data_IF_610467418996
#
_entry.id   IF_610467418996
#
_cell.length_a   1.000
_cell.length_b   1.000
_cell.length_c   1.000
_cell.angle_alpha   90.00
_cell.angle_beta   90.00
_cell.angle_gamma   90.00
#
_symmetry.space_group_name_H-M   'P 1'
#
loop_
_entity.id
_entity.type
_entity.pdbx_description
1 polymer ?
#
# COMPACT_ATOMS: atom_id res chain seq x y z
N UNK A 1 38.62 -81.57 6.96
CA UNK A 1 37.81 -80.18 6.75
C UNK A 1 37.52 -79.26 5.48
N UNK A 2 36.13 -79.79 4.83
CA UNK A 2 36.18 -79.29 3.58
C UNK A 2 35.57 -78.22 3.07
N UNK A 3 36.24 -77.09 2.54
CA UNK A 3 36.04 -75.40 2.31
C UNK A 3 34.41 -75.48 1.38
N UNK A 4 33.18 -75.35 1.76
CA UNK A 4 32.22 -75.27 1.18
C UNK A 4 32.58 -73.97 0.47
N UNK A 5 32.53 -73.95 -0.96
CA UNK A 5 32.60 -73.07 -1.41
C UNK A 5 30.79 -72.56 -1.91
N UNK A 6 30.72 -71.38 -1.99
CA UNK A 6 29.54 -70.84 -2.19
C UNK A 6 29.23 -70.58 -3.76
N UNK A 7 28.03 -71.08 -4.38
CA UNK A 7 27.93 -71.30 -5.78
C UNK A 7 27.63 -69.80 -6.31
N UNK A 8 28.82 -69.34 -7.50
CA UNK A 8 29.06 -68.00 -7.93
C UNK A 8 27.30 -67.67 -8.83
N UNK A 9 26.86 -66.44 -7.84
CA UNK A 9 25.45 -66.22 -8.35
C UNK A 9 25.92 -65.35 -9.43
N UNK A 10 25.49 -64.92 -10.64
CA UNK A 10 25.60 -64.31 -11.93
C UNK A 10 24.98 -62.94 -11.65
N UNK A 11 24.07 -62.65 -10.71
CA UNK A 11 22.65 -61.64 -10.55
C UNK A 11 23.03 -61.20 -9.10
N UNK A 12 23.78 -61.40 -8.07
CA UNK A 12 24.10 -60.48 -7.27
C UNK A 12 24.64 -59.18 -7.21
N UNK A 13 25.31 -58.53 -8.46
CA UNK A 13 25.64 -57.32 -9.24
C UNK A 13 24.93 -56.65 -9.32
N UNK A 14 24.18 -56.10 -8.39
CA UNK A 14 23.47 -54.82 -8.54
C UNK A 14 23.46 -54.18 -9.85
N UNK A 15 22.36 -54.12 -10.61
CA UNK A 15 22.77 -53.78 -11.69
C UNK A 15 22.63 -52.33 -11.39
N UNK A 16 23.45 -51.24 -13.20
CA UNK A 16 23.63 -50.05 -13.17
C UNK A 16 22.69 -49.01 -13.30
N UNK A 17 21.18 -49.87 -12.74
CA UNK A 17 20.22 -48.64 -12.31
C UNK A 17 19.57 -49.08 -10.78
N UNK A 18 20.01 -49.97 -10.05
CA UNK A 18 19.71 -50.22 -8.70
C UNK A 18 19.55 -48.71 -8.04
N UNK A 19 18.09 -48.23 -7.45
CA UNK A 19 18.42 -46.61 -7.08
C UNK A 19 19.32 -46.79 -5.57
N UNK A 20 20.29 -46.53 -5.67
CA UNK A 20 21.70 -46.50 -4.88
C UNK A 20 20.53 -45.42 -3.63
N UNK A 21 20.69 -46.46 -2.35
CA UNK A 21 20.04 -45.12 -1.55
C UNK A 21 20.62 -44.52 -0.59
N UNK A 22 20.55 -43.09 -1.83
CA UNK A 22 21.05 -42.15 -0.72
C UNK A 22 20.88 -41.83 0.40
N UNK A 23 21.94 -42.60 1.18
CA UNK A 23 21.69 -42.26 2.75
C UNK A 23 22.42 -40.99 3.21
N UNK A 24 21.55 -40.59 3.36
CA UNK A 24 21.77 -39.16 3.80
C UNK A 24 22.50 -38.93 5.07
N UNK A 25 24.28 -38.61 5.32
CA UNK A 25 24.55 -38.69 6.94
C UNK A 25 24.30 -38.04 7.96
N UNK A 26 23.60 -38.67 9.03
CA UNK A 26 22.56 -38.06 9.81
C UNK A 26 23.73 -37.03 10.67
N UNK A 27 23.79 -35.70 10.91
CA UNK A 27 24.83 -34.82 11.30
C UNK A 27 25.22 -35.27 12.81
N UNK A 28 26.97 -35.38 13.03
CA UNK A 28 27.01 -35.76 14.40
C UNK A 28 26.65 -35.04 15.69
N UNK A 29 26.12 -35.24 16.99
CA UNK A 29 25.59 -34.24 17.79
C UNK A 29 26.21 -32.83 18.31
N UNK A 30 27.77 -32.62 17.65
CA UNK A 30 28.39 -31.86 18.21
C UNK A 30 27.85 -30.95 17.15
N UNK A 31 27.51 -31.24 15.91
CA UNK A 31 27.22 -30.07 14.71
C UNK A 31 25.81 -29.11 14.85
N UNK A 32 24.65 -29.81 15.90
CA UNK A 32 23.68 -29.83 16.50
C UNK A 32 23.81 -28.59 17.51
N UNK A 33 24.90 -28.74 18.34
CA UNK A 33 25.75 -27.69 19.65
C UNK A 33 26.52 -26.82 18.45
N UNK A 34 27.14 -26.72 17.52
CA UNK A 34 27.80 -25.41 17.13
C UNK A 34 26.71 -25.07 16.53
N UNK A 35 25.72 -25.07 15.50
CA UNK A 35 24.69 -24.85 15.41
C UNK A 35 23.61 -24.26 15.78
N UNK A 36 23.51 -24.78 17.12
CA UNK A 36 22.52 -24.00 18.64
C UNK A 36 23.46 -22.95 19.22
N UNK A 37 24.32 -23.03 18.90
CA UNK A 37 25.50 -21.88 19.58
C UNK A 37 25.92 -20.41 18.45
N UNK A 38 25.60 -21.34 17.30
CA UNK A 38 25.60 -19.93 15.96
C UNK A 38 24.29 -18.98 16.13
N UNK A 39 23.22 -20.19 16.05
CA UNK A 39 21.64 -19.49 16.19
C UNK A 39 21.83 -18.53 17.51
N UNK A 40 22.01 -18.85 18.43
CA UNK A 40 22.42 -17.99 19.61
C UNK A 40 22.87 -17.35 19.94
N UNK A 41 23.72 -17.10 19.07
CA UNK A 41 24.66 -15.50 18.84
C UNK A 41 24.27 -14.77 17.80
N UNK A 42 23.51 -15.13 16.78
CA UNK A 42 22.88 -14.63 15.77
C UNK A 42 21.58 -14.17 16.57
N UNK A 43 20.84 -14.65 17.64
CA UNK A 43 19.63 -14.48 18.10
C UNK A 43 19.97 -13.32 18.78
N UNK A 44 21.12 -13.11 20.10
CA UNK A 44 21.95 -12.33 20.39
C UNK A 44 21.93 -10.85 19.79
N UNK A 45 22.78 -11.48 18.88
CA UNK A 45 23.03 -9.86 17.62
C UNK A 45 21.84 -9.62 17.46
N UNK A 46 20.12 -10.06 16.93
CA UNK A 46 19.47 -9.59 16.12
C UNK A 46 18.61 -9.01 17.58
N UNK A 47 18.59 -9.44 18.54
CA UNK A 47 17.73 -8.77 19.87
C UNK A 47 18.98 -7.52 20.48
N UNK A 48 19.90 -7.26 20.66
CA UNK A 48 21.14 -6.63 21.30
C UNK A 48 21.06 -5.63 20.58
N UNK A 49 21.19 -4.94 19.37
CA UNK A 49 21.12 -3.92 18.43
C UNK A 49 19.65 -3.18 19.22
N UNK A 50 18.90 -3.40 18.79
CA UNK A 50 17.46 -3.11 19.07
C UNK A 50 17.12 -2.04 20.35
N UNK A 51 17.75 -3.65 21.25
CA UNK A 51 18.14 -3.15 22.51
C UNK A 51 19.04 -1.70 22.99
N UNK A 52 20.06 -2.22 22.27
CA UNK A 52 21.45 -0.51 22.46
C UNK A 52 20.34 0.46 21.90
N UNK A 53 19.79 0.19 20.77
CA UNK A 53 19.55 1.35 20.19
C UNK A 53 18.31 1.88 20.88
N UNK A 54 17.57 1.38 21.46
CA UNK A 54 16.25 1.84 22.22
C UNK A 54 17.20 2.86 23.57
N UNK A 55 17.75 1.77 24.34
CA UNK A 55 18.82 2.21 25.60
C UNK A 55 19.58 4.11 25.24
N UNK A 56 19.82 4.01 24.22
CA UNK A 56 20.64 5.21 23.57
C UNK A 56 19.66 6.25 23.37
N UNK A 57 18.91 5.83 22.59
CA UNK A 57 18.15 6.97 22.15
C UNK A 57 16.57 7.73 23.31
N UNK A 58 16.51 6.56 24.60
CA UNK A 58 16.06 6.85 25.45
C UNK A 58 16.72 7.70 26.65
N UNK A 59 18.40 7.77 26.63
CA UNK A 59 19.41 8.67 27.25
C UNK A 59 19.42 9.98 26.60
N UNK A 60 19.65 10.12 25.24
CA UNK A 60 20.02 10.88 24.05
C UNK A 60 18.35 12.19 24.82
N UNK A 61 17.29 11.69 24.41
CA UNK A 61 15.94 12.22 24.88
C UNK A 61 15.80 12.71 25.88
N UNK A 62 16.38 12.22 27.35
CA UNK A 62 16.31 12.35 28.69
C UNK A 62 17.24 13.70 28.70
N UNK A 63 18.45 13.72 27.57
CA UNK A 63 19.39 14.70 28.55
C UNK A 63 19.31 15.92 27.28
N UNK A 64 18.12 15.92 26.37
CA UNK A 64 17.36 17.32 25.39
C UNK A 64 15.80 17.60 26.99
N UNK A 65 15.71 16.69 27.90
CA UNK A 65 14.46 16.97 28.65
C UNK A 65 13.01 16.40 27.87
N UNK A 66 13.05 16.08 26.92
CA UNK A 66 12.12 15.52 25.86
C UNK A 66 11.84 13.93 26.20
N UNK A 67 12.27 13.11 27.09
CA UNK A 67 11.66 12.09 27.30
C UNK A 67 10.78 11.36 27.12
N UNK A 68 9.36 12.26 27.88
CA UNK A 68 8.03 11.97 27.89
C UNK A 68 7.66 12.23 26.38
N UNK A 69 8.03 12.49 25.32
CA UNK A 69 7.87 12.79 23.83
C UNK A 69 7.73 11.44 22.73
N UNK A 70 9.38 10.81 23.30
CA UNK A 70 9.56 9.45 23.08
C UNK A 70 9.25 8.60 23.60
N UNK A 71 8.69 8.47 25.10
CA UNK A 71 7.92 7.67 25.78
C UNK A 71 6.54 7.38 25.10
N UNK A 72 5.59 8.64 24.96
CA UNK A 72 4.69 8.94 24.15
C UNK A 72 4.86 7.87 23.17
N UNK A 73 5.79 8.46 21.98
CA UNK A 73 5.86 7.86 20.78
C UNK A 73 6.02 6.62 20.56
N UNK A 74 6.83 6.11 21.48
CA UNK A 74 6.63 4.57 21.85
C UNK A 74 5.80 3.25 22.00
N UNK A 75 5.17 4.55 23.20
CA UNK A 75 4.01 3.53 23.27
C UNK A 75 2.89 3.51 22.31
N UNK A 76 2.70 4.52 21.83
CA UNK A 76 1.60 5.04 20.88
C UNK A 76 1.78 3.87 19.40
N UNK A 77 3.23 3.76 19.03
CA UNK A 77 3.59 2.56 18.02
C UNK A 77 3.26 1.11 18.44
N UNK A 78 3.76 1.04 19.87
CA UNK A 78 3.53 -0.29 20.41
C UNK A 78 2.35 -0.95 20.65
N UNK A 79 1.74 0.01 21.06
CA UNK A 79 -0.24 -0.17 21.32
C UNK A 79 -0.62 -0.26 19.67
N UNK A 80 -0.38 0.24 18.92
CA UNK A 80 -1.14 -0.15 17.30
C UNK A 80 -0.58 -0.99 17.31
N UNK A 81 0.98 -1.86 17.23
CA UNK A 81 1.05 -3.01 16.75
C UNK A 81 0.22 -4.24 17.42
N UNK A 82 0.39 -4.35 18.93
CA UNK A 82 -0.28 -4.64 19.90
C UNK A 82 -1.47 -5.23 19.22
N UNK A 83 -2.22 -4.03 19.35
CA UNK A 83 -4.36 -3.76 19.42
C UNK A 83 -4.30 -4.47 17.69
N UNK A 84 -3.82 -4.03 16.63
CA UNK A 84 -3.66 -4.37 15.55
C UNK A 84 -3.37 -5.84 15.26
N UNK A 85 -2.04 -6.29 16.19
CA UNK A 85 -2.18 -7.90 16.11
C UNK A 85 -3.20 -8.65 16.95
N UNK A 86 -3.71 -8.16 17.80
CA UNK A 86 -4.17 -8.83 18.78
C UNK A 86 -5.51 -8.87 18.12
N UNK A 87 -6.12 -8.02 17.34
CA UNK A 87 -7.89 -7.89 16.68
C UNK A 87 -7.58 -8.54 15.35
N UNK A 88 -6.64 -8.81 14.79
CA UNK A 88 -5.98 -9.58 13.49
C UNK A 88 -5.97 -11.02 14.14
N UNK A 89 -5.45 -11.32 14.68
CA UNK A 89 -5.18 -12.73 15.29
C UNK A 89 -6.37 -13.24 15.88
N UNK A 90 -7.04 -12.69 16.64
CA UNK A 90 -8.52 -13.04 17.39
C UNK A 90 -9.36 -13.39 15.82
N UNK A 91 -9.51 -12.58 15.43
CA UNK A 91 -10.45 -12.76 14.09
C UNK A 91 -9.89 -13.74 13.00
N UNK A 92 -9.08 -14.00 12.65
CA UNK A 92 -8.02 -14.99 11.79
C UNK A 92 -8.61 -16.30 13.00
N UNK A 93 -8.09 -16.41 14.25
CA UNK A 93 -8.37 -17.94 14.79
C UNK A 93 -9.73 -17.95 14.74
N UNK A 94 -10.88 -17.16 14.95
CA UNK A 94 -12.50 -17.71 14.95
C UNK A 94 -13.24 -18.19 13.81
N UNK A 95 -12.04 -17.60 12.51
CA UNK A 95 -12.62 -17.72 11.03
C UNK A 95 -11.91 -19.23 11.19
N UNK A 96 -10.54 -19.38 11.13
CA UNK A 96 -10.09 -20.82 11.06
C UNK A 96 -10.83 -22.09 11.72
N UNK A 97 -11.43 -21.33 13.16
CA UNK A 97 -11.84 -22.51 13.82
C UNK A 97 -13.05 -23.04 13.27
N UNK A 98 -13.81 -21.82 12.69
CA UNK A 98 -15.25 -22.04 12.04
C UNK A 98 -14.90 -22.79 10.59
N UNK A 99 -14.12 -22.55 9.75
CA UNK A 99 -13.43 -23.50 8.84
C UNK A 99 -13.14 -24.51 9.32
N UNK A 100 -12.59 -25.09 9.88
CA UNK A 100 -12.06 -26.68 10.80
C UNK A 100 -13.39 -27.38 10.92
N UNK A 101 -14.17 -26.51 11.63
CA UNK A 101 -15.43 -27.27 12.30
C UNK A 101 -16.37 -27.94 11.17
N UNK A 102 -16.51 -26.71 9.92
CA UNK A 102 -17.19 -27.01 8.67
C UNK A 102 -16.55 -28.10 7.95
N UNK A 103 -15.27 -28.36 7.72
CA UNK A 103 -14.50 -29.25 7.30
C UNK A 103 -14.85 -30.87 7.72
N UNK A 104 -14.85 -30.54 9.20
CA UNK A 104 -15.07 -32.23 10.07
C UNK A 104 -16.44 -32.57 9.78
N UNK A 105 -17.38 -31.97 9.26
CA UNK A 105 -18.49 -32.87 9.23
C UNK A 105 -19.33 -33.03 10.26
N UNK A 106 -21.05 -33.63 9.98
CA UNK A 106 -21.57 -34.02 10.98
C UNK A 106 -21.54 -35.90 11.12
N UNK A 107 -20.87 -36.17 9.66
CA UNK A 107 -20.77 -37.74 9.85
C UNK A 107 -19.61 -38.59 10.83
N UNK A 108 -18.64 -37.71 10.81
CA UNK A 108 -17.31 -38.09 11.25
C UNK A 108 -17.23 -37.90 12.90
N UNK A 109 -18.67 -37.28 13.10
CA UNK A 109 -18.76 -36.66 15.03
C UNK A 109 -19.87 -37.65 15.24
N UNK A 110 -20.18 -38.23 14.10
CA UNK A 110 -21.49 -39.63 14.85
C UNK A 110 -21.00 -40.67 15.00
N UNK A 111 -19.55 -40.99 14.17
CA UNK A 111 -18.74 -42.19 13.90
C UNK A 111 -17.33 -42.42 15.37
N UNK A 112 -18.22 -41.66 15.92
CA UNK A 112 -16.95 -41.24 16.99
C UNK A 112 -15.75 -41.27 17.60
N UNK A 113 -15.40 -40.86 15.22
CA UNK A 113 -13.68 -40.84 15.59
C UNK A 113 -13.52 -39.47 15.17
N UNK A 114 -13.55 -39.04 16.44
CA UNK A 114 -12.99 -37.36 16.66
C UNK A 114 -11.28 -37.42 16.67
N UNK A 115 -11.35 -37.17 15.21
CA UNK A 115 -10.00 -36.48 14.82
C UNK A 115 -10.22 -35.19 15.39
N UNK A 116 -9.48 -34.61 16.63
CA UNK A 116 -9.59 -33.22 16.96
C UNK A 116 -8.72 -32.32 15.59
N UNK A 117 -9.75 -31.86 14.80
CA UNK A 117 -9.29 -31.24 13.63
C UNK A 117 -7.99 -29.75 14.15
N UNK A 118 -8.29 -29.66 15.01
CA UNK A 118 -7.31 -28.50 16.41
C UNK A 118 -6.26 -28.87 16.03
N UNK A 119 -5.78 -30.61 16.54
CA UNK A 119 -4.58 -31.61 16.69
C UNK A 119 -3.68 -31.99 15.55
N UNK A 120 -4.53 -32.33 14.53
CA UNK A 120 -4.23 -32.30 13.10
C UNK A 120 -3.00 -31.56 12.34
N UNK A 121 -1.86 -31.86 12.25
CA UNK A 121 -1.21 -31.59 11.02
C UNK A 121 -1.47 -29.89 10.50
N UNK A 122 -2.73 -30.19 9.57
CA UNK A 122 -3.28 -29.15 8.96
C UNK A 122 -4.07 -28.12 9.71
N UNK A 123 -4.44 -28.14 11.10
CA UNK A 123 -4.96 -27.35 12.00
C UNK A 123 -3.87 -26.96 12.92
N UNK A 124 -2.84 -27.71 12.92
CA UNK A 124 -1.62 -26.72 13.51
C UNK A 124 -1.12 -25.54 12.79
N UNK A 125 -0.88 -25.95 11.11
CA UNK A 125 -0.53 -25.29 10.25
C UNK A 125 -1.29 -24.14 9.89
N UNK A 126 -2.31 -24.22 9.63
CA UNK A 126 -4.04 -23.30 9.86
C UNK A 126 -3.71 -21.80 10.77
N UNK A 127 -3.45 -22.69 12.15
CA UNK A 127 -3.71 -21.42 13.54
C UNK A 127 -1.74 -21.14 12.85
N UNK A 128 -0.85 -21.76 12.89
CA UNK A 128 0.76 -20.98 12.63
C UNK A 128 0.37 -20.11 11.00
N UNK A 129 -0.01 -20.20 10.26
CA UNK A 129 -0.45 -19.26 9.05
C UNK A 129 -1.28 -18.17 9.94
N UNK A 130 -2.15 -18.21 10.53
CA UNK A 130 -3.14 -16.99 10.77
C UNK A 130 -2.48 -16.63 11.93
N UNK A 131 -1.63 -17.00 12.72
CA UNK A 131 -0.70 -15.95 13.57
C UNK A 131 0.67 -15.45 12.51
N UNK A 132 1.19 -16.20 11.67
CA UNK A 132 2.01 -15.44 10.77
C UNK A 132 1.27 -14.01 10.13
N UNK A 133 -0.08 -14.25 9.40
CA UNK A 133 -0.38 -13.76 8.51
C UNK A 133 -0.72 -12.23 9.57
N UNK A 134 -1.21 -12.48 10.74
CA UNK A 134 -1.81 -11.39 11.83
C UNK A 134 -0.42 -10.59 12.56
N UNK A 135 1.07 -11.55 12.23
CA UNK A 135 1.75 -10.79 12.59
C UNK A 135 2.13 -9.88 11.54
N UNK A 136 2.50 -10.10 10.36
CA UNK A 136 2.74 -9.33 9.04
C UNK A 136 2.31 -8.31 8.78
N UNK A 137 0.37 -8.30 8.91
CA UNK A 137 -0.70 -7.27 8.78
C UNK A 137 -0.12 -6.17 9.76
N UNK A 138 0.26 -6.71 10.86
CA UNK A 138 0.75 -5.80 12.43
C UNK A 138 2.01 -4.75 12.32
N UNK A 139 2.85 -5.63 11.51
CA UNK A 139 3.87 -5.10 11.47
C UNK A 139 3.97 -3.88 11.11
N UNK A 140 3.14 -2.93 10.35
CA UNK A 140 3.24 -1.84 9.39
C UNK A 140 2.58 -0.77 10.08
N UNK A 141 1.53 -1.43 11.27
CA UNK A 141 0.44 -0.65 11.89
C UNK A 141 1.08 0.16 13.23
N UNK A 142 2.07 -0.13 13.70
CA UNK A 142 3.19 1.05 14.83
C UNK A 142 3.55 2.36 13.75
N UNK A 143 3.52 2.34 12.20
CA UNK A 143 4.48 3.20 11.57
C UNK A 143 3.38 4.40 11.39
N UNK A 144 1.76 4.05 11.95
CA UNK A 144 0.68 4.71 11.84
C UNK A 144 0.70 5.56 13.26
N UNK A 145 1.82 6.54 14.05
CA UNK A 145 1.29 6.31 15.18
C UNK A 145 1.42 8.34 14.68
N UNK A 146 2.09 8.74 14.25
CA UNK A 146 1.76 9.99 13.65
C UNK A 146 0.02 10.44 13.51
N UNK A 147 -0.20 9.66 12.62
CA UNK A 147 -1.74 9.99 12.10
C UNK A 147 -2.64 9.29 13.50
N UNK A 148 -2.57 8.27 14.10
CA UNK A 148 -3.45 8.30 15.16
C UNK A 148 -2.93 9.75 16.14
N UNK A 149 -1.95 10.22 16.26
CA UNK A 149 -1.54 11.42 17.44
C UNK A 149 -2.82 12.67 16.52
N UNK A 150 -2.19 12.76 15.25
CA UNK A 150 -3.09 13.73 14.79
C UNK A 150 -4.92 13.80 15.30
N UNK A 151 -5.45 12.51 14.53
CA UNK A 151 -6.27 12.33 14.77
C UNK A 151 -6.81 12.30 16.31
N UNK A 152 -6.70 11.67 17.14
CA UNK A 152 -6.49 11.86 18.76
C UNK A 152 -6.88 13.42 19.49
N UNK A 153 -5.82 14.22 18.59
CA UNK A 153 -5.36 15.76 19.08
C UNK A 153 -6.46 16.87 17.81
N UNK A 154 -6.88 16.17 16.73
CA UNK A 154 -7.94 16.94 15.80
C UNK A 154 -8.18 18.45 16.33
N UNK A 155 -8.14 19.18 15.59
CA UNK A 155 -8.65 20.68 16.17
C UNK A 155 -9.44 21.76 14.68
N UNK A 156 -10.82 21.53 14.76
CA UNK A 156 -11.24 22.68 13.70
C UNK A 156 -10.06 23.68 13.09
N UNK A 157 -10.17 23.56 11.84
CA UNK A 157 -9.44 25.53 11.63
C UNK A 157 -10.23 26.63 11.26
N UNK A 158 -11.55 25.97 10.94
CA UNK A 158 -12.53 27.28 10.87
C UNK A 158 -12.53 27.27 9.20
N UNK A 159 -12.02 26.59 8.54
CA UNK A 159 -11.40 26.94 6.73
C UNK A 159 -12.44 25.53 6.21
N UNK A 160 -13.37 26.20 5.48
CA UNK A 160 -14.62 24.89 4.98
C UNK A 160 -13.72 25.01 3.45
N UNK A 161 -13.43 23.72 2.95
CA UNK A 161 -13.15 23.66 1.61
C UNK A 161 -14.60 23.42 0.76
N UNK A 162 -14.50 23.94 -0.50
CA UNK A 162 -15.69 24.07 -1.74
C UNK A 162 -15.81 23.38 -2.04
N UNK A 163 -15.55 22.42 -2.42
CA UNK A 163 -15.80 20.79 -3.34
C UNK A 163 -16.87 20.03 -2.39
N UNK A 164 -15.59 19.58 -1.43
CA UNK A 164 -16.69 18.41 -0.64
C UNK A 164 -17.32 18.78 0.87
N UNK A 165 -17.23 20.43 1.06
CA UNK A 165 -17.88 20.88 2.14
C UNK A 165 -17.29 20.49 3.87
N UNK A 166 -15.77 19.98 4.00
CA UNK A 166 -15.39 19.60 4.54
C UNK A 166 -14.40 20.69 5.14
N UNK A 167 -13.89 20.69 6.69
CA UNK A 167 -12.80 21.88 7.44
C UNK A 167 -11.80 20.78 6.49
N UNK A 168 -10.38 21.96 6.56
CA UNK A 168 -9.31 21.56 6.21
C UNK A 168 -8.69 20.72 7.67
N UNK A 169 -9.12 20.30 8.40
CA UNK A 169 -8.42 20.07 9.66
C UNK A 169 -8.69 18.07 9.58
N UNK A 170 -10.05 18.20 8.99
CA UNK A 170 -10.54 16.45 8.46
C UNK A 170 -9.51 15.85 7.34
N UNK A 171 -9.25 16.56 6.71
CA UNK A 171 -8.38 15.96 5.64
C UNK A 171 -6.46 15.99 6.17
N UNK A 172 -6.19 17.07 6.95
CA UNK A 172 -4.95 16.83 7.24
C UNK A 172 -4.60 16.43 8.68
N UNK A 173 -5.58 16.16 9.70
CA UNK A 173 -5.31 15.13 10.34
C UNK A 173 -5.88 14.23 11.12
N UNK A 174 -7.36 14.13 10.37
CA UNK A 174 -7.78 12.86 10.44
C UNK A 174 -8.12 11.62 9.45
N UNK A 175 -8.47 12.28 8.19
CA UNK A 175 -8.22 11.37 7.02
C UNK A 175 -7.13 10.35 6.90
N UNK A 176 -5.74 10.46 7.09
CA UNK A 176 -4.68 9.62 7.39
C UNK A 176 -4.59 8.34 7.97
N UNK A 177 -5.43 8.97 9.06
CA UNK A 177 -5.47 7.63 10.31
C UNK A 177 -6.84 6.55 9.67
N UNK A 178 -8.01 7.63 9.25
CA UNK A 178 -9.22 6.90 8.44
C UNK A 178 -8.35 5.99 7.64
N UNK A 179 -7.84 6.45 6.26
CA UNK A 179 -6.98 5.53 5.13
C UNK A 179 -6.59 4.36 5.95
N UNK A 180 -5.66 4.84 6.93
CA UNK A 180 -4.76 3.66 7.68
C UNK A 180 -5.35 2.58 8.03
N UNK A 181 -6.79 2.78 8.91
CA UNK A 181 -7.72 1.80 9.69
C UNK A 181 -8.43 0.93 8.43
N UNK A 182 -8.92 1.63 7.23
CA UNK A 182 -9.09 0.45 6.20
C UNK A 182 -8.74 -0.46 5.05
N UNK A 183 -7.46 0.36 5.22
CA UNK A 183 -6.40 0.08 4.37
C UNK A 183 -5.90 -1.32 4.99
N UNK A 184 -5.91 -1.25 6.28
CA UNK A 184 -5.41 -2.33 7.64
C UNK A 184 -6.65 -3.28 7.31
N UNK A 185 -7.95 -3.00 7.23
CA UNK A 185 -9.24 -3.90 7.11
C UNK A 185 -9.18 -4.56 6.26
N UNK A 186 -9.01 -4.17 4.90
CA UNK A 186 -9.18 -4.69 3.72
C UNK A 186 -7.81 -5.57 3.62
N UNK A 187 -6.31 -5.35 3.81
CA UNK A 187 -5.72 -6.09 3.95
C UNK A 187 -5.97 -7.84 4.78
N UNK A 188 -6.67 -7.45 6.03
CA UNK A 188 -7.20 -8.40 6.84
C UNK A 188 -8.20 -9.43 6.50
N UNK A 189 -9.38 -8.56 5.46
CA UNK A 189 -10.57 -9.35 4.95
C UNK A 189 -9.82 -10.23 3.82
N UNK A 190 -8.66 -9.42 3.28
CA UNK A 190 -8.57 -10.24 1.93
C UNK A 190 -7.39 -11.47 2.17
N UNK A 191 -6.60 -11.29 3.38
CA UNK A 191 -5.80 -12.53 3.63
C UNK A 191 -6.77 -13.36 4.39
N UNK A 192 -7.53 -13.06 5.11
CA UNK A 192 -9.04 -13.79 5.51
C UNK A 192 -9.48 -14.81 4.63
N UNK A 193 -9.79 -14.40 3.40
CA UNK A 193 -10.90 -15.14 2.71
C UNK A 193 -9.55 -15.73 1.78
N UNK A 194 -8.42 -15.40 1.60
CA UNK A 194 -7.30 -16.45 1.10
C UNK A 194 -7.38 -17.57 2.03
N UNK A 195 -6.91 -17.05 3.18
CA UNK A 195 -6.52 -18.30 3.92
C UNK A 195 -7.50 -19.18 4.13
N UNK A 196 -8.98 -19.25 4.23
CA UNK A 196 -9.74 -19.82 4.83
C UNK A 196 -10.12 -20.48 3.17
N UNK A 197 -10.13 -19.64 2.08
CA UNK A 197 -10.23 -20.47 1.10
C UNK A 197 -9.36 -21.60 0.58
N UNK A 198 -8.05 -21.37 1.25
CA UNK A 198 -6.60 -22.28 0.96
C UNK A 198 -7.53 -23.74 2.45
N UNK A 199 -7.80 -23.10 3.15
CA UNK A 199 -7.99 -24.08 4.31
C UNK A 199 -9.05 -24.97 3.65
N UNK A 200 -10.25 -24.70 2.58
CA UNK A 200 -11.12 -25.12 2.05
C UNK A 200 -10.69 -26.07 1.04
N UNK A 201 -10.13 -25.71 0.25
CA UNK A 201 -9.57 -25.96 -1.13
C UNK A 201 -8.51 -27.25 -0.15
N UNK A 202 -7.91 -27.52 0.53
CA UNK A 202 -6.78 -28.58 1.36
C UNK A 202 -7.61 -29.70 1.35
N UNK A 203 -6.76 -30.75 1.03
CA UNK A 203 -7.40 -32.05 1.12
C UNK A 203 -6.26 -32.43 1.96
N UNK A 204 -5.23 -32.28 2.34
CA UNK A 204 -3.44 -32.99 2.68
C UNK A 204 -2.65 -33.14 1.36
N UNK A 205 -3.12 -34.25 0.40
CA UNK A 205 -2.49 -34.76 -0.49
C UNK A 205 -2.82 -33.64 -2.04
N UNK A 206 -3.96 -33.09 -1.75
CA UNK A 206 -4.63 -32.66 -3.26
C UNK A 206 -5.92 -31.62 -2.93
N UNK A 207 -5.51 -30.40 -3.70
CA UNK A 207 -6.21 -29.15 -3.90
C UNK A 207 -7.38 -29.73 -4.71
N UNK A 208 -8.92 -29.02 -4.09
CA UNK A 208 -9.78 -29.36 -4.42
C UNK A 208 -11.11 -28.26 -4.53
N UNK A 209 -11.17 -27.07 -5.93
CA UNK A 209 -12.47 -26.32 -5.21
C UNK A 209 -14.30 -26.36 -5.44
N UNK A 210 -13.93 -27.88 -5.36
CA UNK A 210 -15.15 -28.27 -4.75
C UNK A 210 -15.62 -27.96 -3.49
N UNK A 211 -16.11 -26.91 -3.16
CA UNK A 211 -16.99 -25.84 -2.06
C UNK A 211 -17.60 -26.81 -1.63
N UNK A 212 -18.43 -27.19 -0.48
CA UNK A 212 -19.46 -27.63 0.03
C UNK A 212 -20.60 -26.36 0.77
N UNK A 213 -22.21 -26.61 0.28
CA UNK A 213 -22.75 -25.68 0.99
C UNK A 213 -22.36 -24.56 1.93
N UNK A 214 -21.92 -25.05 3.33
CA UNK A 214 -21.34 -24.29 4.19
C UNK A 214 -20.12 -23.76 4.05
N UNK A 215 -19.31 -23.90 3.56
CA UNK A 215 -18.01 -23.35 2.88
C UNK A 215 -18.02 -22.11 2.11
N UNK A 216 -19.01 -22.14 1.35
CA UNK A 216 -19.72 -21.36 0.24
C UNK A 216 -20.49 -20.11 1.53
N UNK A 217 -21.42 -20.54 2.02
CA UNK A 217 -21.89 -19.47 2.94
C UNK A 217 -20.94 -18.74 3.83
N UNK A 218 -19.76 -19.16 4.38
CA UNK A 218 -19.05 -18.83 5.17
C UNK A 218 -17.81 -17.69 4.52
N UNK A 219 -17.31 -18.10 3.25
CA UNK A 219 -17.31 -17.43 2.40
C UNK A 219 -17.71 -16.09 1.47
N UNK A 220 -18.71 -16.66 1.69
CA UNK A 220 -19.72 -15.36 1.31
C UNK A 220 -19.73 -14.36 2.35
N UNK A 221 -19.79 -14.33 3.67
CA UNK A 221 -20.11 -13.90 4.48
C UNK A 221 -18.82 -13.33 4.93
N UNK A 222 -17.62 -13.86 4.24
CA UNK A 222 -16.40 -12.58 4.42
C UNK A 222 -16.20 -11.84 3.57
N UNK A 223 -16.49 -12.12 1.98
CA UNK A 223 -16.69 -11.80 1.00
C UNK A 223 -17.60 -10.20 1.39
N UNK A 224 -18.95 -10.19 2.22
CA UNK A 224 -19.70 -9.35 2.56
C UNK A 224 -18.97 -8.22 3.23
N UNK A 225 -18.28 -8.60 4.43
CA UNK A 225 -17.65 -7.97 5.56
C UNK A 225 -16.16 -7.38 4.35
N UNK A 226 -15.66 -8.19 3.17
CA UNK A 226 -14.52 -7.23 2.97
C UNK A 226 -15.52 -6.21 1.58
N UNK A 227 -16.40 -6.52 1.37
CA UNK A 227 -17.37 -5.49 0.28
C UNK A 227 -17.63 -3.98 1.15
N UNK A 228 -17.98 -4.29 2.56
CA UNK A 228 -18.33 -3.31 3.09
C UNK A 228 -17.21 -2.30 3.41
N UNK A 229 -16.25 -3.33 4.05
CA UNK A 229 -14.93 -2.33 4.30
C UNK A 229 -14.50 -1.48 3.00
N UNK A 230 -14.62 -2.13 1.69
CA UNK A 230 -14.62 -1.63 0.43
C UNK A 230 -15.50 -0.73 0.22
N UNK A 231 -16.60 -0.58 0.25
CA UNK A 231 -17.39 0.77 0.39
C UNK A 231 -16.99 1.84 0.93
N UNK A 232 -16.97 1.37 2.33
CA UNK A 232 -15.92 2.66 3.15
C UNK A 232 -14.61 3.34 2.72
N UNK A 233 -13.55 2.02 1.90
CA UNK A 233 -12.77 2.74 1.39
C UNK A 233 -12.83 3.47 0.28
N UNK A 234 -13.65 3.44 -0.91
CA UNK A 234 -14.03 4.03 -1.69
C UNK A 234 -14.49 5.40 -1.16
N UNK A 235 -15.60 5.42 -0.22
CA UNK A 235 -16.07 6.64 0.21
C UNK A 235 -15.05 7.49 1.01
N UNK A 236 -13.91 7.09 1.52
CA UNK A 236 -13.03 7.95 2.10
C UNK A 236 -12.03 8.38 0.77
N UNK A 237 -11.92 7.61 -0.35
CA UNK A 237 -11.34 8.01 -1.77
C UNK A 237 -11.79 8.55 -2.24
N UNK A 238 -12.76 9.18 -2.07
CA UNK A 238 -13.56 11.05 -2.88
C UNK A 238 -12.65 12.24 -1.98
N UNK A 239 -12.20 12.27 -0.87
CA UNK A 239 -11.65 12.98 -0.34
C UNK A 239 -9.82 13.15 -0.72
N UNK A 240 -9.30 11.96 -1.56
CA UNK A 240 -8.07 12.06 -1.85
C UNK A 240 -8.13 12.82 -3.18
N UNK A 241 -9.12 13.64 -3.87
CA UNK A 241 -8.94 13.99 -5.78
C UNK A 241 -8.99 15.28 -4.99
N UNK A 242 -8.83 15.89 -3.42
CA UNK A 242 -8.06 17.47 -3.30
C UNK A 242 -6.85 17.54 -3.61
N UNK A 243 -6.08 16.05 -3.36
CA UNK A 243 -4.23 15.74 -3.34
C UNK A 243 -3.95 15.10 -4.60
N UNK A 244 -4.80 15.08 -5.88
CA UNK A 244 -4.33 14.23 -6.63
C UNK A 244 -3.86 15.47 -7.66
N UNK A 245 -2.63 14.65 -8.51
CA UNK A 245 -2.52 15.26 -9.78
C UNK A 245 -2.70 14.43 -10.62
N UNK A 246 -4.15 14.51 -11.48
CA UNK A 246 -4.77 13.92 -12.19
C UNK A 246 -4.63 14.53 -13.64
N UNK A 247 -4.55 15.71 -13.12
CA UNK A 247 -4.32 17.04 -14.73
C UNK A 247 -2.74 17.25 -14.84
N UNK A 248 -2.89 17.38 -16.04
CA UNK A 248 -1.26 17.77 -16.19
C UNK A 248 -1.21 19.24 -15.85
N UNK A 249 -2.19 19.80 -15.66
CA UNK A 249 -1.70 21.28 -15.56
C UNK A 249 -2.08 21.93 -14.14
N UNK A 250 -3.39 21.07 -13.06
CA UNK A 250 -3.82 21.51 -11.75
C UNK A 250 -3.43 20.42 -10.88
N UNK A 251 -2.95 21.12 -9.77
CA UNK A 251 -2.66 20.25 -8.54
C UNK A 251 -3.62 20.54 -7.38
N UNK A 252 -4.54 19.26 -7.12
CA UNK A 252 -5.75 19.11 -6.77
C UNK A 252 -6.76 18.77 -7.63
N UNK A 253 -7.87 18.92 -7.15
CA UNK A 253 -9.23 18.48 -7.89
C UNK A 253 -9.52 19.20 -9.14
N UNK A 254 -9.50 18.93 -10.39
CA UNK A 254 -9.46 19.06 -11.54
C UNK A 254 -10.75 19.23 -12.03
N UNK A 255 -11.42 19.60 -12.86
CA UNK A 255 -12.55 19.17 -13.97
C UNK A 255 -12.90 17.79 -13.48
N UNK A 256 -12.54 17.07 -14.49
CA UNK A 256 -12.49 15.21 -14.49
C UNK A 256 -12.51 14.93 -13.23
N UNK A 257 -11.95 15.09 -12.14
CA UNK A 257 -11.65 14.58 -10.62
C UNK A 257 -13.31 15.07 -10.30
N UNK A 258 -13.88 16.54 -10.36
CA UNK A 258 -15.24 16.57 -9.26
C UNK A 258 -16.38 16.42 -10.49
N UNK A 259 -15.59 16.42 -11.43
CA UNK A 259 -17.34 15.97 -12.55
C UNK A 259 -17.54 14.67 -12.97
N UNK A 260 -16.63 13.87 -13.57
CA UNK A 260 -16.34 12.53 -13.57
C UNK A 260 -15.55 11.71 -12.76
N UNK A 261 -14.57 11.35 -11.44
CA UNK A 261 -14.04 10.80 -10.70
C UNK A 261 -15.33 10.55 -9.36
N UNK A 262 -15.11 11.89 -8.97
CA UNK A 262 -16.04 12.01 -7.56
C UNK A 262 -17.41 11.14 -7.94
N UNK A 263 -18.12 11.60 -8.79
CA UNK A 263 -19.45 10.66 -8.91
C UNK A 263 -19.41 9.15 -9.19
N UNK A 264 -18.43 8.84 -10.21
CA UNK A 264 -18.15 7.25 -9.79
C UNK A 264 -17.92 6.62 -8.56
N UNK A 265 -16.50 6.99 -7.95
CA UNK A 265 -16.24 7.07 -7.01
C UNK A 265 -17.38 6.54 -6.00
N UNK A 266 -17.72 7.68 -6.33
CA UNK A 266 -19.22 7.40 -5.03
C UNK A 266 -20.57 6.70 -5.73
N UNK A 267 -20.74 6.53 -6.53
CA UNK A 267 -21.59 4.90 -7.44
C UNK A 267 -20.85 3.89 -7.03
N UNK A 268 -19.47 3.38 -6.94
CA UNK A 268 -18.99 2.52 -6.92
C UNK A 268 -18.78 2.18 -4.60
N UNK A 269 -18.90 3.17 -4.69
CA UNK A 269 -19.05 2.99 -2.83
C UNK A 269 -20.67 2.50 -2.45
N UNK A 270 -21.84 3.30 -2.88
CA UNK A 270 -22.82 2.92 -2.80
C UNK A 270 -23.31 0.95 -4.07
N UNK A 271 -22.39 0.73 -5.12
CA UNK A 271 -22.34 -0.52 -5.41
C UNK A 271 -21.78 -1.52 -4.56
N UNK A 272 -20.57 -1.57 -3.89
CA UNK A 272 -20.22 -2.15 -2.69
C UNK A 272 -20.90 -2.64 -1.81
N UNK A 273 -21.73 -1.59 -1.28
CA UNK A 273 -23.06 -2.08 -0.24
C UNK A 273 -23.90 -2.67 -1.46
N UNK A 274 -24.57 -2.74 -1.82
CA UNK A 274 -25.65 -4.08 -2.66
C UNK A 274 -24.73 -4.79 -3.20
N UNK A 275 -23.47 -5.25 -2.98
CA UNK A 275 -22.62 -6.26 -3.82
C UNK A 275 -22.45 -7.11 -2.35
N UNK A 276 -22.29 -6.48 -1.02
CA UNK A 276 -22.32 -6.99 0.32
C UNK A 276 -23.68 -7.44 0.44
N UNK A 277 -24.77 -6.73 0.36
CA UNK A 277 -25.86 -7.18 0.84
C UNK A 277 -26.40 -8.64 -0.14
N UNK A 278 -26.08 -8.48 -1.40
CA UNK A 278 -26.16 -9.63 -2.24
C UNK A 278 -25.58 -10.74 -1.82
N UNK A 279 -24.31 -10.77 -1.27
CA UNK A 279 -23.28 -11.86 -0.42
C UNK A 279 -23.65 -12.32 0.82
N UNK A 280 -24.36 -10.85 1.52
CA UNK A 280 -24.87 -11.56 2.82
C UNK A 280 -26.15 -12.70 2.71
N UNK A 281 -26.87 -12.38 1.53
CA UNK A 281 -28.42 -13.32 0.88
C UNK A 281 -27.53 -14.50 0.58
N UNK A 282 -26.59 -14.77 0.20
CA UNK A 282 -26.04 -16.18 -0.19
C UNK A 282 -25.64 -16.83 0.74
N UNK A 283 -25.43 -16.13 2.24
CA UNK A 283 -24.92 -16.92 3.20
C UNK A 283 -26.33 -18.06 3.32
N UNK A 284 -27.22 -17.69 3.30
CA UNK A 284 -29.09 -18.60 2.88
C UNK A 284 -28.66 -19.33 1.90
N UNK A 285 -28.68 -18.55 0.57
CA UNK A 285 -28.69 -19.33 -0.61
C UNK A 285 -27.56 -20.01 -1.11
N UNK A 286 -26.30 -20.46 -0.55
CA UNK A 286 -25.31 -21.50 -0.48
C UNK A 286 -24.91 -21.29 -2.09
N UNK A 287 -25.00 -20.63 -3.21
CA UNK A 287 -25.05 -20.91 -4.74
C UNK A 287 -23.75 -20.13 -4.63
N UNK A 288 -22.65 -20.61 -5.16
CA UNK A 288 -21.23 -20.66 -6.03
C UNK A 288 -21.49 -19.30 -7.37
N UNK A 289 -22.22 -19.24 -8.11
CA UNK A 289 -22.57 -17.97 -8.86
C UNK A 289 -22.57 -16.96 -8.39
N UNK A 290 -23.32 -16.44 -7.22
CA UNK A 290 -23.08 -15.15 -6.14
C UNK A 290 -22.11 -14.49 -6.16
N UNK A 291 -21.27 -15.10 -5.40
CA UNK A 291 -19.72 -14.91 -5.33
C UNK A 291 -19.16 -14.63 -6.77
N UNK A 292 -19.22 -15.13 -7.41
CA UNK A 292 -18.77 -14.95 -9.13
C UNK A 292 -19.09 -14.18 -9.11
N UNK A 293 -20.27 -13.96 -9.60
CA UNK A 293 -20.99 -12.74 -10.28
C UNK A 293 -20.98 -11.39 -9.63
N UNK A 294 -20.30 -11.27 -8.20
CA UNK A 294 -20.66 -10.28 -7.57
C UNK A 294 -19.00 -9.52 -7.61
N UNK A 295 -18.14 -10.71 -8.03
CA UNK A 295 -16.55 -10.29 -8.46
C UNK A 295 -16.40 -10.01 -9.38
N UNK A 296 -16.99 -10.49 -10.62
CA UNK A 296 -17.41 -9.95 -12.27
C UNK A 296 -18.07 -8.50 -12.19
N UNK A 297 -18.87 -8.16 -11.70
CA UNK A 297 -19.29 -7.09 -11.39
C UNK A 297 -18.67 -6.03 -10.58
N UNK A 298 -18.18 -5.92 -9.93
CA UNK A 298 -17.02 -5.34 -9.18
C UNK A 298 -15.89 -5.18 -9.97
N UNK A 299 -14.98 -6.30 -10.74
CA UNK A 299 -14.38 -5.68 -11.96
C UNK A 299 -14.28 -4.83 -12.83
N UNK A 300 -15.83 -5.12 -13.39
CA UNK A 300 -16.43 -4.32 -14.60
C UNK A 300 -16.36 -2.86 -13.86
N UNK A 301 -16.91 -2.93 -12.57
CA UNK A 301 -17.37 -1.62 -12.15
C UNK A 301 -15.69 -0.72 -11.98
N UNK A 302 -14.96 -1.15 -11.89
CA UNK A 302 -12.99 -0.76 -11.59
C UNK A 302 -12.87 0.13 -12.83
N UNK A 303 -13.27 -1.29 -13.88
CA UNK A 303 -12.75 -0.60 -15.29
C UNK A 303 -13.28 0.44 -15.70
N UNK A 304 -14.81 0.46 -15.83
CA UNK A 304 -15.54 1.43 -15.49
C UNK A 304 -14.95 2.92 -14.77
N UNK A 305 -14.24 2.89 -13.71
CA UNK A 305 -14.01 3.94 -13.06
C UNK A 305 -12.65 4.54 -13.61
N UNK A 306 -11.82 3.41 -14.44
CA UNK A 306 -10.99 4.10 -15.11
C UNK A 306 -11.17 4.61 -16.60
N UNK A 307 -11.85 3.80 -17.24
CA UNK A 307 -12.08 4.37 -18.58
C UNK A 307 -12.98 5.50 -18.88
N UNK A 308 -14.13 6.30 -17.95
CA UNK A 308 -14.73 7.05 -18.21
C UNK A 308 -14.43 8.52 -17.68
N UNK A 309 -13.75 8.44 -16.97
CA UNK A 309 -12.53 10.11 -16.58
C UNK A 309 -11.56 10.04 -17.33
N UNK A 310 -10.91 9.30 -17.88
CA UNK A 310 -9.96 8.85 -18.94
C UNK A 310 -10.19 9.27 -19.96
N UNK A 311 -11.78 9.18 -20.71
CA UNK A 311 -12.97 9.69 -21.97
C UNK A 311 -12.94 11.00 -21.72
N UNK A 312 -13.39 11.58 -20.30
CA UNK A 312 -13.91 12.84 -20.18
C UNK A 312 -12.45 14.05 -20.55
N UNK A 313 -11.51 13.31 -19.94
CA UNK A 313 -10.39 13.86 -19.72
C UNK A 313 -9.61 14.55 -20.92
N UNK A 314 -9.54 13.01 -22.19
CA UNK A 314 -9.42 13.42 -23.08
C UNK A 314 -10.03 13.82 -24.27
N UNK A 315 -10.98 13.47 -24.31
CA UNK A 315 -12.18 14.23 -25.59
C UNK A 315 -12.75 16.08 -25.25
N UNK A 316 -13.21 15.82 -23.75
CA UNK A 316 -13.39 17.10 -23.52
C UNK A 316 -12.62 18.31 -22.90
N UNK A 317 -11.92 17.65 -21.96
CA UNK A 317 -11.03 18.70 -21.20
C UNK A 317 -10.19 19.32 -21.80
N UNK A 318 -8.88 18.00 -22.14
CA UNK A 318 -7.42 18.31 -22.90
C UNK A 318 -7.72 19.30 -24.23
N UNK A 319 -8.71 19.58 -25.09
CA UNK A 319 -8.78 20.15 -25.96
C UNK A 319 -9.59 21.40 -25.92
N UNK A 320 -10.11 21.70 -24.75
CA UNK A 320 -10.43 23.01 -24.12
C UNK A 320 -10.11 23.26 -22.96
N UNK A 321 -8.98 22.85 -22.15
CA UNK A 321 -8.57 23.21 -21.21
C UNK A 321 -8.82 24.49 -20.23
N UNK A 322 -8.20 25.48 -21.62
CA UNK A 322 -8.52 26.74 -20.76
C UNK A 322 -10.26 26.91 -20.14
N UNK A 323 -11.08 26.81 -21.04
CA UNK A 323 -12.58 26.87 -20.67
C UNK A 323 -13.18 25.83 -19.19
N UNK A 324 -12.46 24.41 -19.55
CA UNK A 324 -13.15 23.66 -18.23
C UNK A 324 -12.33 24.05 -16.81
N UNK A 325 -10.57 24.13 -17.25
CA UNK A 325 -9.44 24.39 -15.84
C UNK A 325 -9.18 25.47 -15.18
N UNK A 326 -9.80 26.65 -16.11
CA UNK A 326 -9.60 27.65 -15.32
C UNK A 326 -10.27 27.85 -13.76
N UNK A 327 -11.59 27.92 -13.61
CA UNK A 327 -11.73 27.75 -12.13
C UNK A 327 -11.38 26.92 -10.99
N UNK A 328 -10.69 25.63 -11.57
CA UNK A 328 -10.01 24.81 -11.05
C UNK A 328 -8.53 25.77 -11.01
N UNK A 329 -7.99 25.64 -11.51
CA UNK A 329 -6.55 26.65 -11.68
C UNK A 329 -6.78 27.86 -10.66
N UNK A 330 -7.63 28.70 -10.58
CA UNK A 330 -8.05 29.78 -9.84
C UNK A 330 -8.11 29.50 -8.53
N UNK A 331 -9.18 28.26 -7.45
CA UNK A 331 -9.09 27.50 -6.92
C UNK A 331 -7.41 27.10 -6.12
N UNK A 332 -6.93 26.43 -6.89
CA UNK A 332 -5.61 26.05 -6.35
C UNK A 332 -4.42 27.31 -6.25
N UNK A 333 -4.87 28.35 -7.14
CA UNK A 333 -3.93 29.76 -6.77
C UNK A 333 -4.52 30.08 -5.39
N UNK A 334 -5.72 30.45 -5.01
CA UNK A 334 -6.06 31.19 -3.79
C UNK A 334 -5.69 30.12 -2.86
N UNK A 335 -6.07 28.77 -2.86
CA UNK A 335 -5.35 28.01 -1.81
C UNK A 335 -4.18 27.90 -1.50
N UNK A 336 -3.12 28.05 -2.27
CA UNK A 336 -1.66 27.60 -2.25
C UNK A 336 -1.12 29.10 -1.66
N UNK A 337 -2.06 30.50 -2.19
CA UNK A 337 -1.73 31.66 -1.68
C UNK A 337 -2.31 31.44 -0.07
N UNK A 338 -3.38 31.37 -0.05
CA UNK A 338 -3.56 31.34 1.53
C UNK A 338 -2.67 30.19 2.69
N UNK A 339 -2.36 29.28 1.69
CA UNK A 339 -1.87 28.33 2.51
C UNK A 339 0.17 28.92 3.14
N UNK A 340 0.66 29.44 2.45
CA UNK A 340 1.80 30.22 2.08
C UNK A 340 2.02 31.53 2.77
N UNK A 341 0.50 31.72 2.90
CA UNK A 341 0.58 33.49 3.45
C UNK A 341 1.08 34.16 2.61
N UNK A 342 0.69 34.22 1.28
CA UNK A 342 1.69 35.04 0.28
C UNK A 342 0.27 36.01 -0.47
N UNK A 343 -0.63 35.86 0.45
CA UNK A 343 -2.13 37.14 -0.28
C UNK A 343 -1.64 38.69 0.08
N UNK A 344 -0.83 39.16 0.88
CA UNK A 344 -0.60 40.09 1.55
C UNK A 344 1.22 40.91 0.96
N UNK A 345 1.86 40.07 0.20
CA UNK A 345 2.65 40.40 -0.28
C UNK A 345 3.19 41.31 -1.00
N UNK A 346 3.87 42.76 -1.20
CA UNK A 346 4.22 43.54 -1.97
C UNK A 346 4.93 43.22 -3.07
N UNK A 347 4.80 43.17 -4.41
CA UNK A 347 5.05 42.62 -5.70
C UNK A 347 6.32 44.06 -6.01
N UNK A 348 7.35 43.85 -6.25
CA UNK A 348 7.72 44.91 -6.58
C UNK A 348 8.15 44.62 -8.07
N UNK A 349 8.58 45.05 -9.08
CA UNK A 349 8.87 44.66 -10.24
C UNK A 349 10.58 44.96 -10.24
N UNK A 350 11.87 44.24 -10.90
CA UNK A 350 12.82 44.59 -10.69
C UNK A 350 12.95 46.11 -11.73
N UNK A 351 12.66 46.14 -12.49
CA UNK A 351 12.66 47.66 -13.09
C UNK A 351 12.44 48.69 -12.02
N UNK A 352 11.44 48.37 -11.30
CA UNK A 352 11.21 49.48 -10.56
C UNK A 352 11.94 49.78 -8.89
N UNK A 353 13.16 48.77 -9.09
CA UNK A 353 13.75 48.82 -7.83
C UNK A 353 15.69 49.03 -8.66
N UNK A 354 16.08 50.40 -8.37
CA UNK A 354 17.90 50.29 -8.69
C UNK A 354 18.66 49.43 -8.51
N UNK A 355 17.95 48.80 -6.99
CA UNK A 355 19.19 48.00 -6.30
C UNK A 355 19.07 47.13 -6.59
N UNK A 356 17.76 46.18 -6.84
CA UNK A 356 17.21 45.17 -7.59
C UNK A 356 17.93 44.95 -8.64
N UNK A 357 17.89 45.33 -9.45
CA UNK A 357 18.50 45.40 -10.78
C UNK A 357 19.98 45.23 -11.11
N UNK A 358 20.77 46.23 -10.21
CA UNK A 358 22.02 46.16 -9.92
C UNK A 358 22.11 44.75 -9.49
N UNK A 359 21.99 44.60 -8.88
CA UNK A 359 22.18 42.86 -8.15
C UNK A 359 21.82 41.87 -8.97
N UNK A 360 21.22 41.61 -9.41
CA UNK A 360 20.48 40.99 -10.79
C UNK A 360 21.35 41.06 -12.15
N UNK A 361 21.68 42.14 -12.31
CA UNK A 361 23.09 42.73 -13.50
C UNK A 361 23.97 41.74 -13.37
N UNK A 362 24.26 42.11 -11.80
CA UNK A 362 25.96 41.47 -11.60
C UNK A 362 25.96 40.06 -11.60
N UNK A 363 24.39 39.49 -11.47
CA UNK A 363 24.44 37.76 -11.28
C UNK A 363 24.40 37.46 -12.64
N UNK A 364 23.87 37.76 -13.78
CA UNK A 364 24.03 37.43 -14.91
C UNK A 364 25.13 37.60 -15.38
N UNK A 365 26.07 38.19 -14.98
CA UNK A 365 27.60 38.44 -15.36
C UNK A 365 28.27 37.31 -14.94
N UNK A 366 28.27 36.43 -13.94
CA UNK A 366 28.79 35.57 -13.21
C UNK A 366 28.51 34.20 -13.82
N UNK A 367 27.64 34.03 -14.86
CA UNK A 367 26.82 32.92 -15.49
C UNK A 367 27.22 32.77 -16.67
N UNK A 368 28.12 31.85 -17.11
CA UNK A 368 28.57 31.27 -18.18
C UNK A 368 27.24 31.39 -19.77
N UNK A 369 27.57 32.18 -20.81
CA UNK A 369 26.90 32.34 -21.32
C UNK A 369 25.59 30.93 -21.40
N UNK A 370 24.48 30.98 -21.25
CA UNK A 370 23.41 30.13 -21.84
C UNK A 370 22.74 31.11 -22.76
N UNK A 371 22.37 30.52 -23.67
CA UNK A 371 21.92 31.12 -24.99
C UNK A 371 20.54 32.08 -24.50
N UNK A 372 20.36 33.21 -24.56
CA UNK A 372 19.29 33.95 -24.24
C UNK A 372 18.17 33.53 -24.72
N UNK A 373 17.30 33.55 -24.07
CA UNK A 373 15.56 32.82 -24.14
C UNK A 373 14.99 34.40 -24.84
N UNK A 374 14.39 34.36 -25.44
CA UNK A 374 14.02 35.76 -25.84
C UNK A 374 12.76 36.00 -25.68
N UNK A 375 12.50 36.02 -24.48
CA UNK A 375 11.03 36.54 -23.87
C UNK A 375 11.02 38.10 -24.40
N UNK A 376 10.08 38.21 -25.85
CA UNK A 376 9.24 39.12 -26.14
C UNK A 376 8.13 39.97 -24.82
N UNK A 377 7.68 40.82 -24.94
CA UNK A 377 7.28 41.57 -23.86
C UNK A 377 6.07 42.24 -24.17
N UNK A 378 5.74 41.16 -25.04
CA UNK A 378 4.16 41.74 -25.85
C UNK A 378 3.28 40.74 -24.81
N UNK A 379 2.20 41.67 -23.88
CA UNK A 379 1.37 40.89 -22.91
C UNK A 379 0.41 39.91 -23.67
N UNK A 380 0.32 39.67 -25.40
CA UNK A 380 -0.28 38.84 -25.78
C UNK A 380 0.59 37.56 -26.27
N UNK A 381 1.78 37.56 -26.07
CA UNK A 381 2.47 36.31 -26.43
C UNK A 381 2.24 35.01 -25.63
N UNK A 382 1.80 35.12 -24.41
CA UNK A 382 1.79 34.54 -23.19
C UNK A 382 0.35 33.58 -23.50
N UNK A 383 -0.48 33.61 -24.21
CA UNK A 383 -1.94 33.33 -25.22
C UNK A 383 -1.39 32.14 -26.19
N UNK A 384 0.13 32.86 -26.95
CA UNK A 384 0.42 32.22 -27.98
C UNK A 384 1.72 31.10 -27.51
N UNK A 385 2.23 31.22 -26.80
CA UNK A 385 2.65 30.03 -25.82
C UNK A 385 1.76 28.42 -25.34
N UNK A 386 0.68 28.96 -24.94
CA UNK A 386 0.12 27.96 -24.59
C UNK A 386 -0.76 27.21 -25.75
N UNK A 387 -1.18 28.18 -27.06
CA UNK A 387 -1.55 27.72 -27.95
C UNK A 387 -0.56 26.71 -28.94
N UNK A 388 0.62 26.73 -29.10
CA UNK A 388 1.52 26.14 -29.69
C UNK A 388 2.03 24.58 -28.47
N UNK A 389 2.02 24.74 -27.65
CA UNK A 389 1.90 23.76 -26.53
C UNK A 389 0.72 22.62 -26.73
N UNK A 390 -0.75 23.21 -27.41
CA UNK A 390 -1.72 22.35 -27.67
C UNK A 390 -1.91 21.56 -28.99
N UNK A 391 -0.80 21.98 -30.12
CA UNK A 391 -0.82 21.51 -31.16
C UNK A 391 -0.11 19.59 -31.45
N UNK A 392 -0.58 18.84 -31.34
CA UNK A 392 -0.10 17.70 -31.05
C UNK A 392 1.07 17.02 -32.78
N UNK A 393 1.90 16.90 -32.33
CA UNK A 393 2.70 16.33 -33.87
C UNK A 393 1.63 14.86 -34.05
N UNK A 394 1.86 14.85 -35.05
CA UNK A 394 1.45 13.54 -36.00
C UNK A 394 2.96 12.74 -36.31
N UNK A 395 2.59 11.73 -35.97
CA UNK A 395 2.82 10.32 -36.23
C UNK A 395 4.79 10.35 -37.15
N UNK A 396 5.82 9.88 -36.37
CA UNK A 396 6.78 9.22 -37.08
C UNK A 396 8.32 9.47 -36.87
N UNK A 397 9.31 9.65 -35.75
CA UNK A 397 10.73 9.71 -35.88
C UNK A 397 10.96 9.48 -34.19
N UNK A 398 12.25 8.91 -34.61
CA UNK A 398 12.80 8.62 -32.55
C UNK A 398 13.28 9.16 -32.27
N UNK A 399 13.17 9.88 -31.11
CA UNK A 399 14.13 11.03 -30.99
C UNK A 399 15.24 10.20 -30.37
N UNK A 400 16.81 11.72 -30.86
CA UNK A 400 17.89 10.93 -30.32
C UNK A 400 17.92 11.00 -28.52
N UNK A 401 18.83 10.13 -28.24
CA UNK A 401 19.41 9.94 -26.92
C UNK A 401 20.02 10.82 -26.31
N UNK A 402 19.51 11.15 -25.03
CA UNK A 402 20.57 12.27 -23.88
C UNK A 402 21.79 11.81 -23.66
N UNK A 403 22.83 12.39 -23.74
CA UNK A 403 23.91 12.19 -23.12
C UNK A 403 24.28 12.52 -21.79
N UNK A 404 23.91 12.07 -20.56
CA UNK A 404 24.29 12.55 -19.21
C UNK A 404 25.97 12.88 -19.41
N UNK A 405 26.46 13.64 -19.26
CA UNK A 405 27.47 13.57 -18.99
C UNK A 405 27.97 14.07 -17.31
N UNK A 406 28.99 13.11 -16.59
CA UNK A 406 29.15 13.17 -15.55
C UNK A 406 29.93 13.88 -15.81
N UNK A 407 30.13 15.07 -14.46
CA UNK A 407 31.00 16.30 -14.03
C UNK A 407 32.13 15.65 -12.64
N UNK A 408 33.38 15.13 -13.52
CA UNK A 408 34.16 15.34 -13.00
C UNK A 408 34.87 16.43 -11.46
N UNK A 409 34.92 16.82 -10.75
CA UNK A 409 34.84 17.79 -9.94
C UNK A 409 36.54 18.07 -9.64
N UNK A 410 37.45 19.07 -9.90
CA UNK A 410 38.86 19.35 -9.53
C UNK A 410 38.63 20.42 -8.51
N UNK A 411 39.56 20.55 -7.67
CA UNK A 411 39.69 20.84 -6.89
C UNK A 411 40.31 22.29 -7.20
N UNK A 412 40.09 23.39 -6.30
CA UNK A 412 40.59 24.78 -6.31
C UNK A 412 42.05 24.52 -5.80
N UNK A 413 43.04 24.92 -6.85
CA UNK A 413 44.50 25.65 -6.44
C UNK A 413 44.22 27.10 -5.89
N UNK A 414 45.05 26.97 -4.85
CA UNK A 414 45.65 27.96 -3.70
C UNK A 414 46.14 29.18 -4.98
N UNK A 415 45.13 30.56 -4.64
CA UNK A 415 46.27 31.93 -5.01
C UNK A 415 46.44 32.55 -3.65
N UNK A 416 47.88 32.36 -3.34
CA UNK A 416 48.27 33.01 -2.33
C UNK A 416 48.66 35.04 -3.21
N UNK A 417 48.54 35.89 -2.45
CA UNK A 417 48.67 37.12 -2.22
C UNK A 417 49.26 37.83 -0.80
N UNK A 418 50.44 38.55 -1.47
CA UNK A 418 51.28 39.11 -0.10
C UNK A 418 50.49 39.68 0.83
#
# INVERSE_FOLDING_TARGET
MTRRYRPFDPFERGGPFEPREIRFPRPPRRFWIGAGLLGLAVLIFLFASPIVWFFTEIQWYDALGFKDVFTTRVFMQTALFIGSFLLALIYLIANVIIALRVRAGPSLRAVGIARSSFRSASGGAALGAAALVALVLSGGAGTQWQSLALFQHAKPTGIIERVLGQDVSFYLLMLPFLHSVVNWALGLGFLTALLIGIVYAWRGDTFDLNLGPMAIAHLSALFAIFALVLAAWMWLGRYDLLYAHNSSVVWGAAYTDVNARLPIVTFQSGAAVVLAGALLVNVWLRRLWIPVTAAGVWIALLLIGQVYPAVVQSFLVTPNAQTYEIPFIQREIAGTRAAYGLSNVSVRTAADDPHLLHLLRHRHRSLPDQQPVHVDGDQRAGVRFLQAAAGGPELGQPAPPVHTRVWHGREPRECGCR
#
